data_IF_369427896920
#
_entry.id   IF_369427896920
#
_cell.length_a   1.000
_cell.length_b   1.000
_cell.length_c   1.000
_cell.angle_alpha   90.00
_cell.angle_beta   90.00
_cell.angle_gamma   90.00
#
_symmetry.space_group_name_H-M   'P 1'
#
loop_
_entity.id
_entity.type
_entity.pdbx_description
1 polymer ?
#
# COMPACT_ATOMS: atom_id res chain seq x y z
N UNK A 1 -9.25 0.33 29.29
CA UNK A 1 -10.49 1.76 28.92
C UNK A 1 -9.56 2.06 27.51
N UNK A 2 -10.46 1.41 26.47
CA UNK A 2 -10.44 1.99 24.83
C UNK A 2 -11.07 3.34 25.23
N UNK A 3 -9.97 4.30 24.71
CA UNK A 3 -10.32 5.53 24.43
C UNK A 3 -11.08 5.71 23.58
N UNK A 4 -12.10 5.66 23.20
CA UNK A 4 -12.73 6.13 21.77
C UNK A 4 -12.78 7.67 21.79
N UNK A 5 -11.85 7.98 20.75
CA UNK A 5 -11.45 9.55 20.90
C UNK A 5 -12.64 9.90 19.53
N UNK A 6 -13.91 10.89 20.09
CA UNK A 6 -14.22 11.31 19.35
C UNK A 6 -14.05 12.44 18.24
N UNK A 7 -13.33 11.99 17.68
CA UNK A 7 -12.65 12.79 16.55
C UNK A 7 -13.32 13.64 15.83
N UNK A 8 -13.40 15.01 15.80
CA UNK A 8 -14.53 15.40 15.36
C UNK A 8 -14.18 15.23 13.47
N UNK A 9 -15.13 15.71 12.98
CA UNK A 9 -14.96 15.32 11.36
C UNK A 9 -14.15 16.11 10.55
N UNK A 10 -14.03 17.30 11.28
CA UNK A 10 -12.67 18.16 11.03
C UNK A 10 -11.54 17.64 10.97
N UNK A 11 -10.93 17.47 12.12
CA UNK A 11 -9.75 16.18 12.78
C UNK A 11 -9.38 14.82 11.85
N UNK A 12 -10.51 14.75 11.69
CA UNK A 12 -10.41 12.90 10.30
C UNK A 12 -9.81 13.88 9.28
N UNK A 13 -10.47 14.63 8.73
CA UNK A 13 -10.09 15.15 7.05
C UNK A 13 -8.91 15.77 7.01
N UNK A 14 -8.08 16.35 8.32
CA UNK A 14 -6.76 16.95 7.98
C UNK A 14 -5.61 15.72 8.70
N UNK A 15 -6.16 14.85 9.14
CA UNK A 15 -5.52 13.53 9.37
C UNK A 15 -5.17 12.74 8.16
N UNK A 16 -6.73 12.81 7.31
CA UNK A 16 -6.39 11.87 6.16
C UNK A 16 -5.40 12.71 4.91
N UNK A 17 -5.25 14.04 4.70
CA UNK A 17 -4.64 15.06 4.19
C UNK A 17 -3.06 14.42 4.52
N UNK A 18 -2.84 14.99 5.17
CA UNK A 18 -1.74 14.33 6.40
C UNK A 18 -1.33 13.26 6.27
N UNK A 19 -1.45 12.12 5.99
CA UNK A 19 -1.18 10.95 5.98
C UNK A 19 -0.97 10.26 4.75
N UNK A 20 -2.16 10.77 3.65
CA UNK A 20 -1.56 10.54 2.23
C UNK A 20 -0.82 11.20 1.67
N UNK A 21 -0.20 12.83 2.24
CA UNK A 21 0.84 13.71 1.31
C UNK A 21 2.30 12.80 2.38
N UNK A 22 1.91 12.68 3.45
CA UNK A 22 3.06 11.63 3.96
C UNK A 22 3.72 10.44 3.26
N UNK A 23 2.80 9.62 2.91
CA UNK A 23 2.97 8.40 2.25
C UNK A 23 3.46 8.69 1.01
N UNK A 24 3.00 9.48 0.35
CA UNK A 24 3.64 9.84 -1.61
C UNK A 24 5.11 10.89 -1.31
N UNK A 25 4.83 11.10 -0.13
CA UNK A 25 6.65 11.94 0.30
C UNK A 25 7.60 11.28 1.01
N UNK A 26 7.42 10.05 1.39
CA UNK A 26 8.08 8.86 1.92
C UNK A 26 8.80 8.06 0.69
N UNK A 27 7.45 7.65 -0.19
CA UNK A 27 7.66 6.94 -1.43
C UNK A 27 8.48 7.57 -2.39
N UNK A 28 8.31 9.17 -2.43
CA UNK A 28 9.16 9.45 -3.57
C UNK A 28 10.42 10.26 -3.00
N UNK A 29 11.01 10.11 -1.67
CA UNK A 29 12.15 9.87 -1.29
C UNK A 29 13.08 9.20 -0.74
N UNK A 30 12.44 7.95 -1.50
CA UNK A 30 13.37 6.36 -1.31
C UNK A 30 12.79 5.66 -0.04
N UNK A 31 11.99 6.22 1.19
CA UNK A 31 11.48 5.69 2.56
C UNK A 31 10.79 4.82 2.27
N UNK A 32 10.63 3.94 1.50
CA UNK A 32 9.60 3.12 1.02
C UNK A 32 9.18 1.84 2.50
N UNK A 33 10.21 1.94 3.55
CA UNK A 33 10.03 1.05 4.70
C UNK A 33 9.29 1.49 5.30
N UNK A 34 9.50 2.85 5.82
CA UNK A 34 8.89 3.71 6.25
C UNK A 34 7.19 4.08 6.25
N UNK A 35 6.95 4.13 5.01
CA UNK A 35 5.77 4.06 4.14
C UNK A 35 4.98 3.27 4.73
N UNK A 36 5.89 1.54 4.45
CA UNK A 36 5.02 0.45 5.20
C UNK A 36 4.45 0.60 6.44
N UNK A 37 5.27 1.12 7.23
CA UNK A 37 5.25 0.92 8.95
C UNK A 37 4.18 2.19 9.26
N UNK A 38 3.74 3.04 8.32
CA UNK A 38 2.84 3.98 8.43
C UNK A 38 1.63 3.60 8.26
N UNK A 39 1.51 2.39 7.07
CA UNK A 39 0.86 1.95 6.54
C UNK A 39 0.04 0.34 7.59
N UNK A 40 0.58 0.00 8.02
CA UNK A 40 0.81 -0.85 9.02
C UNK A 40 -0.27 -0.27 11.05
N UNK A 41 0.21 0.67 11.01
CA UNK A 41 0.04 1.16 11.88
C UNK A 41 -1.55 2.60 11.83
N UNK A 42 -1.74 2.55 12.50
CA UNK A 42 -3.03 3.79 12.76
C UNK A 42 -2.94 5.30 11.72
N UNK A 43 -3.64 4.81 10.43
CA UNK A 43 -3.47 5.88 9.58
C UNK A 43 -5.30 6.31 9.11
N UNK A 44 -5.35 7.14 8.35
CA UNK A 44 -6.53 7.64 7.65
C UNK A 44 -6.41 7.98 6.59
N UNK A 45 -5.20 7.63 5.83
CA UNK A 45 -5.03 7.69 4.17
C UNK A 45 -6.24 7.70 3.59
N UNK A 46 -6.07 8.30 2.41
CA UNK A 46 -7.40 8.37 1.17
C UNK A 46 -6.35 6.95 0.15
N UNK A 47 -7.26 5.86 0.27
CA UNK A 47 -6.80 4.57 -0.21
C UNK A 47 -6.31 4.91 -1.74
N UNK A 48 -8.25 5.76 -2.37
CA UNK A 48 -7.81 6.06 -3.80
C UNK A 48 -7.16 6.90 -3.93
N UNK A 49 -6.65 7.98 -3.31
CA UNK A 49 -5.57 8.81 -4.30
C UNK A 49 -4.06 7.97 -3.70
N UNK A 50 -3.82 7.27 -2.42
CA UNK A 50 -2.74 6.37 -2.74
C UNK A 50 -2.52 5.29 -3.86
N UNK A 51 -3.53 4.51 -3.96
CA UNK A 51 -3.69 3.38 -5.05
C UNK A 51 -3.20 4.11 -6.38
N UNK A 52 -3.79 5.12 -6.57
CA UNK A 52 -3.51 5.98 -7.75
C UNK A 52 -2.05 6.28 -8.13
N UNK A 53 -1.50 6.45 -7.10
CA UNK A 53 -0.52 7.70 -6.84
C UNK A 53 1.00 5.62 -6.75
N UNK A 54 0.64 4.81 -6.54
CA UNK A 54 1.37 4.02 -6.22
C UNK A 54 1.15 2.72 -7.60
N UNK A 55 -0.14 2.72 -8.27
CA UNK A 55 -0.19 2.21 -10.05
C UNK A 55 0.84 3.17 -10.42
N UNK A 56 0.71 4.17 -10.52
CA UNK A 56 1.83 5.40 -11.45
C UNK A 56 2.76 5.16 -11.13
N UNK A 57 3.28 5.16 -10.21
CA UNK A 57 4.59 4.70 -10.08
C UNK A 57 5.61 3.35 -9.58
N UNK A 58 4.76 2.72 -9.96
CA UNK A 58 4.75 1.08 -10.18
C UNK A 58 5.39 0.52 -8.29
N UNK A 59 5.20 0.99 -7.66
CA UNK A 59 5.17 1.39 -5.70
C UNK A 59 4.40 -0.22 -5.38
N UNK A 60 4.71 -1.20 -6.01
CA UNK A 60 3.50 -2.48 -6.02
C UNK A 60 4.11 -2.91 -4.83
N UNK A 61 5.09 -3.38 -3.94
CA UNK A 61 4.85 -3.27 -2.66
C UNK A 61 3.98 -3.25 -1.73
N UNK A 62 4.07 -1.44 -1.47
CA UNK A 62 3.18 -0.78 -0.77
C UNK A 62 1.94 -0.92 -0.91
N UNK A 63 1.34 -0.78 -2.52
CA UNK A 63 -0.02 -1.31 -2.78
C UNK A 63 -0.46 -1.81 -2.33
N UNK A 64 0.21 -3.28 -2.55
CA UNK A 64 -0.18 -4.55 -1.68
C UNK A 64 -0.56 -4.53 0.03
N UNK A 65 0.53 -3.34 0.45
CA UNK A 65 0.36 -3.87 1.94
C UNK A 65 -0.82 -2.44 2.35
N UNK A 66 -1.03 -1.52 1.17
CA UNK A 66 -1.81 -0.81 1.62
C UNK A 66 -3.58 -1.82 1.27
N UNK A 67 -3.82 -2.17 0.33
CA UNK A 67 -4.83 -2.87 0.11
C UNK A 67 -5.31 -3.91 1.54
N UNK A 68 -4.11 -4.59 1.80
CA UNK A 68 -4.26 -5.65 3.07
C UNK A 68 -4.57 -4.62 3.84
N UNK A 69 -3.96 -3.72 4.69
CA UNK A 69 -4.63 -2.25 5.28
C UNK A 69 -5.74 -2.49 5.70
N UNK A 70 -6.47 -2.47 4.06
CA UNK A 70 -7.98 -2.12 4.18
C UNK A 70 -8.82 -2.64 3.84
N UNK A 71 -8.43 -4.15 4.02
CA UNK A 71 -9.76 -5.10 3.74
C UNK A 71 -9.65 -5.49 2.66
N UNK A 72 -8.69 -5.30 1.62
CA UNK A 72 -9.09 -5.02 -0.11
C UNK A 72 -8.40 -6.43 -0.22
N UNK A 73 -8.36 -7.33 0.29
CA UNK A 73 -7.78 -8.94 0.00
C UNK A 73 -7.64 -9.45 -1.44
N UNK A 74 -9.11 -9.39 -2.34
CA UNK A 74 -8.84 -9.77 -3.26
C UNK A 74 -8.47 -9.03 -4.54
N UNK A 75 -8.56 -7.66 -3.90
CA UNK A 75 -7.52 -6.82 -5.04
C UNK A 75 -5.95 -6.97 -4.94
N UNK A 76 -5.48 -7.03 -3.69
CA UNK A 76 -4.23 -7.56 -3.49
C UNK A 76 -4.06 -8.86 -4.29
N UNK A 77 -4.88 -9.70 -4.23
CA UNK A 77 -4.22 -10.77 -4.65
C UNK A 77 -4.35 -10.70 -6.28
N UNK A 78 -5.30 -10.20 -6.89
CA UNK A 78 -5.54 -10.24 -8.19
C UNK A 78 -4.15 -9.28 -8.48
N UNK A 79 -3.94 -7.86 -7.89
CA UNK A 79 -2.61 -7.65 -8.16
C UNK A 79 -1.49 -8.57 -8.08
N UNK A 80 -0.98 -8.96 -7.15
CA UNK A 80 0.16 -10.12 -7.09
C UNK A 80 0.14 -11.55 -8.21
N UNK A 81 -0.89 -11.88 -8.44
CA UNK A 81 -0.76 -12.66 -9.47
C UNK A 81 -0.91 -12.16 -10.95
N UNK A 82 -1.28 -11.04 -11.42
CA UNK A 82 -0.97 -10.22 -12.13
C UNK A 82 0.60 -10.00 -12.13
N UNK A 83 1.39 -9.62 -11.45
CA UNK A 83 2.52 -9.25 -11.00
C UNK A 83 3.44 -10.41 -11.71
N UNK A 84 3.12 -11.55 -10.92
CA UNK A 84 3.98 -12.66 -11.19
C UNK A 84 3.93 -13.24 -12.37
N UNK A 85 2.53 -12.92 -13.37
CA UNK A 85 2.32 -13.44 -14.59
C UNK A 85 3.26 -12.20 -15.88
N UNK A 86 3.42 -11.32 -15.19
CA UNK A 86 4.38 -10.50 -15.63
C UNK A 86 5.65 -10.03 -15.72
N UNK A 87 6.14 -10.89 -14.52
CA UNK A 87 7.40 -11.22 -14.12
C UNK A 87 7.94 -12.25 -15.27
N UNK A 88 7.16 -13.07 -15.08
CA UNK A 88 7.42 -14.16 -16.22
C UNK A 88 7.86 -13.84 -18.07
N UNK A 89 7.43 -12.68 -18.11
CA UNK A 89 7.65 -12.03 -19.75
C UNK A 89 8.98 -11.82 -19.61
N UNK A 90 9.26 -12.20 -20.61
CA UNK A 90 10.99 -11.62 -21.52
C UNK A 90 11.30 -10.16 -21.14
N UNK A 91 10.83 -9.55 -20.57
CA UNK A 91 11.06 -8.29 -20.39
C UNK A 91 10.64 -7.66 -18.44
N UNK A 92 11.30 -8.13 -17.77
CA UNK A 92 11.29 -7.89 -16.62
C UNK A 92 12.43 -7.13 -15.78
N UNK A 93 12.10 -6.10 -15.39
CA UNK A 93 13.02 -5.47 -14.79
C UNK A 93 13.40 -5.65 -13.48
N UNK A 94 14.87 -6.36 -13.44
CA UNK A 94 15.30 -7.08 -12.27
C UNK A 94 14.92 -7.00 -10.82
N UNK A 95 15.03 -5.61 -10.59
CA UNK A 95 14.51 -5.06 -9.26
C UNK A 95 13.33 -5.75 -8.17
N UNK A 96 12.40 -6.03 -9.00
CA UNK A 96 11.40 -6.53 -7.95
C UNK A 96 10.42 -7.72 -9.00
N UNK A 97 11.22 -8.93 -8.80
CA UNK A 97 10.66 -10.27 -9.01
C UNK A 97 9.72 -10.85 -8.11
N UNK A 98 8.48 -10.56 -8.72
CA UNK A 98 7.00 -11.29 -8.02
C UNK A 98 7.47 -12.34 -8.29
N UNK A 99 7.69 -13.63 -7.08
CA UNK A 99 7.22 -15.26 -7.23
C UNK A 99 6.15 -15.79 -6.90
N UNK A 100 5.46 -16.73 -7.43
CA UNK A 100 4.54 -17.77 -6.65
C UNK A 100 4.18 -17.91 -5.20
N UNK A 101 5.59 -17.75 -4.98
CA UNK A 101 5.69 -18.08 -3.34
C UNK A 101 5.45 -17.03 -2.14
N UNK A 102 5.10 -15.73 -2.98
CA UNK A 102 4.93 -14.57 -2.11
C UNK A 102 3.02 -14.62 -2.25
N UNK A 103 2.41 -15.34 -3.30
CA UNK A 103 1.41 -15.56 -3.26
C UNK A 103 0.83 -16.31 -2.18
N UNK A 104 1.95 -17.75 -1.47
CA UNK A 104 1.45 -18.45 -0.73
C UNK A 104 2.07 -18.00 0.59
N UNK A 105 2.65 -16.45 0.49
CA UNK A 105 3.08 -15.76 1.88
C UNK A 105 1.79 -15.30 2.45
N UNK A 106 1.25 -14.57 1.49
CA UNK A 106 0.25 -13.50 1.98
C UNK A 106 -1.27 -14.28 2.01
N UNK A 107 -0.95 -15.15 2.02
CA UNK A 107 -1.95 -16.60 2.08
C UNK A 107 -2.27 -17.13 3.79
N UNK A 108 -1.08 -17.06 4.10
CA UNK A 108 -0.42 -17.53 5.78
C UNK A 108 -1.00 -16.54 6.58
#
# INVERSE_FOLDING_TARGET
SHVDVHVSSGAREIASILDTALIQALLLTGQSSSALELLKGPNYCNVKICEGFLRQHKFYLVLIELLKCNDMHREALNLLSQLVEETDSDHADPVHKFTPEMVLQYLK
#
